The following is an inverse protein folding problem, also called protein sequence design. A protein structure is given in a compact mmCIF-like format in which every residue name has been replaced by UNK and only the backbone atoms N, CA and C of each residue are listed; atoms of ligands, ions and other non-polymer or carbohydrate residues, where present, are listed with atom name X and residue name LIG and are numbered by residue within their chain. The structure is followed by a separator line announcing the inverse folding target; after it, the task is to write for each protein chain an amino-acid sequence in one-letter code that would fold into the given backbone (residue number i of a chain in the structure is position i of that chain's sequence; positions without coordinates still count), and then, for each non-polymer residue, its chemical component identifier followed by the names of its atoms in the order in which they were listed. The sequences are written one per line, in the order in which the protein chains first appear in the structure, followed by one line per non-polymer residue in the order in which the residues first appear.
data_IF_137603544586
#
_entry.id   IF_137603544586
#
_cell.length_a   1.000
_cell.length_b   1.000
_cell.length_c   1.000
_cell.angle_alpha   90.00
_cell.angle_beta   90.00
_cell.angle_gamma   90.00
#
_symmetry.space_group_name_H-M   'P 1'
#
loop_
_entity.id
_entity.type
_entity.pdbx_description
1 polymer ?
#
# COMPACT_ATOMS: atom_id res chain seq x y z
N UNK A 1 -24.74 -18.21 -4.72
CA UNK A 1 -24.94 -16.77 -4.79
C UNK A 1 -23.24 -16.44 -5.11
N UNK A 2 -23.38 -15.24 -6.21
CA UNK A 2 -21.57 -15.57 -6.19
C UNK A 2 -21.01 -14.09 -5.55
N UNK A 3 -19.80 -13.88 -5.76
CA UNK A 3 -19.22 -12.86 -5.17
C UNK A 3 -19.42 -11.37 -6.50
N UNK A 4 -19.75 -10.21 -5.62
CA UNK A 4 -20.09 -9.09 -6.25
C UNK A 4 -19.11 -8.09 -6.14
N UNK A 5 -18.71 -7.51 -7.01
CA UNK A 5 -17.60 -6.50 -6.76
C UNK A 5 -17.91 -5.10 -7.40
N UNK A 6 -18.31 -3.78 -6.73
CA UNK A 6 -18.90 -2.52 -6.68
C UNK A 6 -17.43 -1.58 -6.75
N UNK A 7 -17.93 -0.37 -7.40
CA UNK A 7 -17.29 0.67 -6.90
C UNK A 7 -17.66 1.44 -5.84
N UNK A 8 -16.38 2.30 -5.22
CA UNK A 8 -17.33 3.00 -4.16
C UNK A 8 -17.37 4.12 -4.25
N UNK A 9 -18.86 4.31 -4.02
CA UNK A 9 -19.03 5.73 -5.10
C UNK A 9 -19.77 6.83 -3.79
N UNK A 10 -19.91 6.05 -2.63
CA UNK A 10 -20.42 7.48 -1.32
C UNK A 10 -19.53 6.85 0.18
N UNK A 11 -19.27 7.75 0.74
CA UNK A 11 -18.80 8.14 2.09
C UNK A 11 -19.32 6.79 2.63
N UNK A 12 -20.27 6.31 2.67
CA UNK A 12 -20.89 5.28 3.55
C UNK A 12 -19.69 3.40 3.03
N UNK A 13 -19.65 3.54 1.82
CA UNK A 13 -18.97 2.18 1.43
C UNK A 13 -17.85 2.95 1.31
N UNK A 14 -17.43 4.01 1.65
CA UNK A 14 -15.80 4.19 1.64
C UNK A 14 -15.52 3.87 2.61
N UNK A 15 -16.05 4.00 4.36
CA UNK A 15 -16.37 3.74 5.69
C UNK A 15 -16.54 2.26 5.71
N UNK A 16 -16.76 1.56 4.90
CA UNK A 16 -16.62 0.07 5.15
C UNK A 16 -15.65 -0.45 4.48
N UNK A 17 -15.09 0.52 3.23
CA UNK A 17 -13.87 -0.07 2.67
C UNK A 17 -12.70 0.20 3.35
N UNK A 18 -12.67 1.54 4.08
CA UNK A 18 -11.38 1.34 5.34
C UNK A 18 -11.79 0.47 6.96
N UNK A 19 -12.83 0.24 7.21
CA UNK A 19 -12.92 -0.80 8.28
C UNK A 19 -12.49 -2.16 8.11
N UNK A 20 -12.79 -2.52 6.78
CA UNK A 20 -12.34 -4.22 6.10
C UNK A 20 -11.65 -4.41 6.83
N UNK A 21 -10.13 -4.08 6.73
CA UNK A 21 -8.66 -4.49 7.87
C UNK A 21 -8.82 -5.00 9.02
N UNK A 22 -9.27 -4.14 9.80
CA UNK A 22 -10.11 -4.33 11.33
C UNK A 22 -10.67 -5.11 11.22
N UNK A 23 -11.58 -6.05 10.81
CA UNK A 23 -12.08 -7.33 10.61
C UNK A 23 -11.40 -8.25 10.47
N UNK A 24 -10.38 -8.16 9.25
CA UNK A 24 -9.49 -9.02 8.79
C UNK A 24 -8.42 -9.58 9.82
N UNK A 25 -8.21 -8.68 10.08
CA UNK A 25 -6.79 -8.74 11.38
C UNK A 25 -7.16 -8.93 12.97
N UNK A 26 -8.44 -9.18 13.05
CA UNK A 26 -9.06 -8.83 14.58
C UNK A 26 -8.60 -9.73 15.48
N UNK A 27 -7.52 -9.41 16.27
CA UNK A 27 -7.05 -9.80 17.31
C UNK A 27 -5.20 -10.44 17.13
N UNK A 28 -5.33 -10.15 15.49
CA UNK A 28 -4.01 -10.31 15.06
C UNK A 28 -2.29 -9.85 15.96
N UNK A 29 -1.71 -10.56 16.42
CA UNK A 29 -0.88 -9.58 17.83
C UNK A 29 0.67 -8.69 16.76
N UNK A 30 0.55 -9.06 15.34
CA UNK A 30 1.84 -8.08 14.29
C UNK A 30 1.02 -7.38 13.75
N UNK A 31 -0.23 -7.79 13.25
CA UNK A 31 -0.62 -5.95 12.48
C UNK A 31 -1.08 -4.75 13.19
N UNK A 32 -0.71 -4.00 12.72
CA UNK A 32 -1.12 -2.74 13.31
C UNK A 32 -2.25 -1.77 12.50
N UNK A 33 -3.09 -1.76 12.84
CA UNK A 33 -4.48 -0.78 11.88
C UNK A 33 -3.85 0.56 11.68
N UNK A 34 -4.07 1.01 10.32
CA UNK A 34 -4.08 2.42 10.16
C UNK A 34 -5.27 3.44 11.08
N UNK A 35 -4.75 4.91 11.32
CA UNK A 35 -5.67 5.78 12.01
C UNK A 35 -7.03 5.44 11.15
N UNK A 36 -7.94 4.97 11.14
CA UNK A 36 -9.23 5.34 11.04
C UNK A 36 -9.96 6.51 9.79
N UNK A 37 -9.29 7.65 11.10
CA UNK A 37 -9.74 8.86 10.64
C UNK A 37 -8.54 9.80 9.48
N UNK A 38 -7.31 9.23 9.52
CA UNK A 38 -6.45 9.22 8.64
C UNK A 38 -6.70 8.51 7.44
N UNK A 39 -7.01 7.38 7.21
CA UNK A 39 -7.37 6.38 5.68
C UNK A 39 -8.74 6.86 5.65
N UNK A 40 -9.43 7.82 6.05
CA UNK A 40 -10.47 8.70 5.20
C UNK A 40 -10.38 9.76 4.98
N UNK A 41 -9.25 10.14 5.44
CA UNK A 41 -8.43 11.54 4.75
C UNK A 41 -8.03 11.29 3.84
N UNK A 42 -7.15 10.44 3.49
CA UNK A 42 -6.05 9.78 2.67
C UNK A 42 -6.86 9.54 1.20
N UNK A 43 -7.89 8.75 1.41
CA UNK A 43 -9.18 9.20 0.41
C UNK A 43 -9.71 9.53 0.15
N UNK A 44 -9.87 10.46 0.35
CA UNK A 44 -10.17 11.78 0.64
C UNK A 44 -9.93 12.78 -1.31
N UNK A 45 -10.79 13.19 -1.77
CA UNK A 45 -10.25 13.60 -3.12
C UNK A 45 -9.79 14.86 -2.94
N UNK A 46 -10.24 15.76 -2.13
CA UNK A 46 -10.02 17.24 -1.69
C UNK A 46 -8.97 17.32 -1.32
N UNK A 47 -8.65 16.14 -0.42
CA UNK A 47 -7.25 16.30 1.04
C UNK A 47 -6.21 15.64 0.49
N UNK A 48 -6.30 14.59 -0.84
CA UNK A 48 -5.15 14.22 -1.16
C UNK A 48 -4.54 14.36 -2.67
N UNK A 49 -3.64 15.15 -2.64
CA UNK A 49 -3.22 15.68 -3.84
C UNK A 49 -3.13 14.44 -4.53
N UNK A 50 -2.16 13.50 -4.58
CA UNK A 50 -1.95 11.82 -5.19
C UNK A 50 -3.36 11.92 -6.27
N UNK A 51 -4.85 12.24 -5.93
CA UNK A 51 -5.95 12.32 -6.94
C UNK A 51 -5.55 13.01 -8.43
N UNK A 52 -4.85 14.76 -7.62
CA UNK A 52 -4.85 15.39 -9.07
C UNK A 52 -3.62 14.68 -10.10
N UNK A 53 -3.06 13.98 -9.81
CA UNK A 53 -2.14 12.85 -10.89
C UNK A 53 -2.58 11.64 -11.22
N UNK A 54 -3.66 11.04 -10.50
CA UNK A 54 -3.93 10.00 -10.81
C UNK A 54 -5.46 9.51 -11.28
N UNK A 55 -5.53 8.98 -12.01
CA UNK A 55 -7.10 7.99 -12.04
C UNK A 55 -7.47 6.75 -10.70
N UNK A 56 -8.16 7.09 -10.32
CA UNK A 56 -8.50 5.73 -9.03
C UNK A 56 -9.44 5.52 -9.12
N UNK A 57 -10.00 4.07 -8.54
CA UNK A 57 -10.97 3.39 -8.20
C UNK A 57 -10.78 2.34 -7.35
N UNK A 58 -11.73 2.61 -6.36
CA UNK A 58 -11.68 1.93 -4.84
C UNK A 58 -13.21 0.90 -5.08
N UNK A 59 -12.36 -0.47 -5.10
CA UNK A 59 -13.49 -1.53 -5.05
C UNK A 59 -13.60 -2.60 -3.85
N UNK A 60 -15.29 -2.80 -3.59
CA UNK A 60 -15.26 -3.50 -2.80
C UNK A 60 -16.00 -4.79 -3.29
N UNK A 61 -15.44 -5.85 -2.80
CA UNK A 61 -15.94 -7.40 -3.28
C UNK A 61 -16.73 -7.76 -1.83
N UNK A 62 -18.27 -8.44 -1.97
CA UNK A 62 -19.06 -8.93 -1.44
C UNK A 62 -19.81 -10.19 -1.61
N UNK A 63 -19.81 -11.01 -0.32
CA UNK A 63 -20.94 -12.59 -0.50
C UNK A 63 -21.65 -12.63 0.28
N UNK A 64 -22.74 -12.69 0.24
CA UNK A 64 -24.09 -12.86 0.33
C UNK A 64 -24.46 -11.28 1.74
N UNK A 65 -23.90 -10.03 1.33
CA UNK A 65 -24.00 -9.22 1.77
C UNK A 65 -22.90 -8.35 2.44
N UNK A 66 -22.24 -9.21 3.11
CA UNK A 66 -20.80 -9.02 3.55
C UNK A 66 -19.48 -8.48 2.61
N UNK A 67 -18.70 -7.77 3.39
CA UNK A 67 -17.93 -7.31 2.26
C UNK A 67 -16.40 -8.30 2.64
N UNK A 68 -16.46 -8.56 1.93
CA UNK A 68 -14.73 -9.82 2.18
C UNK A 68 -13.49 -9.48 1.42
N UNK A 69 -13.23 -8.42 0.81
CA UNK A 69 -12.44 -7.95 0.07
C UNK A 69 -12.50 -6.41 -0.54
N UNK A 70 -11.52 -5.40 -0.53
CA UNK A 70 -10.98 -4.38 -1.15
C UNK A 70 -10.10 -4.24 -1.72
N UNK A 71 -9.77 -3.38 -2.91
CA UNK A 71 -8.74 -2.95 -3.56
C UNK A 71 -8.90 -1.69 -4.07
N UNK A 72 -7.50 -0.67 -4.04
CA UNK A 72 -7.00 0.46 -4.75
C UNK A 72 -6.65 0.23 -6.18
N UNK A 73 -7.22 0.51 -7.47
CA UNK A 73 -6.97 0.65 -8.54
C UNK A 73 -6.23 2.42 -8.91
N UNK A 74 -4.75 2.21 -9.30
CA UNK A 74 -4.31 3.71 -9.73
C UNK A 74 -4.09 3.69 -10.88
N UNK A 75 -4.11 4.71 -11.80
CA UNK A 75 -3.17 4.80 -13.50
C UNK A 75 -2.95 6.32 -12.52
N UNK A 76 -1.13 6.42 -12.46
CA UNK A 76 -0.51 7.79 -12.35
C UNK A 76 -0.18 8.24 -13.45
N UNK A 77 -0.82 9.48 -14.39
CA UNK A 77 -0.15 10.38 -15.14
C UNK A 77 1.34 10.93 -15.16
N UNK A 78 2.04 11.03 -14.19
CA UNK A 78 3.31 11.38 -14.18
C UNK A 78 4.43 9.94 -14.21
N UNK A 79 3.91 8.60 -13.82
CA UNK A 79 4.44 7.46 -14.12
C UNK A 79 4.67 7.46 -15.36
N UNK A 80 3.18 7.44 -16.14
CA UNK A 80 2.48 7.39 -17.67
C UNK A 80 3.44 7.93 -18.62
N UNK A 81 4.17 9.36 -17.92
CA UNK A 81 5.02 10.12 -18.65
C UNK A 81 6.51 9.63 -18.67
N UNK A 82 6.95 9.47 -17.40
CA UNK A 82 7.92 8.81 -17.38
C UNK A 82 8.45 7.49 -18.03
N UNK A 83 7.45 6.57 -18.01
CA UNK A 83 7.84 5.12 -18.81
C UNK A 83 7.09 5.54 -20.07
N UNK A 84 6.64 6.45 -20.31
CA UNK A 84 6.26 6.04 -22.26
C UNK A 84 5.14 5.07 -22.60
N UNK A 85 4.29 4.35 -21.51
CA UNK A 85 3.61 3.45 -21.15
C UNK A 85 2.60 3.79 -19.94
N UNK A 86 0.94 3.09 -20.03
CA UNK A 86 0.05 3.19 -19.00
C UNK A 86 0.74 1.55 -18.70
N UNK A 87 0.07 1.79 -17.32
CA UNK A 87 0.91 0.99 -16.36
C UNK A 87 -0.57 0.84 -15.09
N UNK A 88 -1.09 0.12 -14.75
CA UNK A 88 -2.14 -0.08 -13.98
C UNK A 88 -1.85 -0.65 -12.35
N UNK A 89 -2.05 0.04 -11.09
CA UNK A 89 -1.22 -0.31 -10.08
C UNK A 89 -2.09 -0.78 -9.06
N UNK A 90 -2.59 -1.57 -8.66
CA UNK A 90 -3.38 -2.32 -7.28
C UNK A 90 -2.52 -2.21 -6.11
N UNK A 91 -3.62 -1.48 -5.06
CA UNK A 91 -2.91 -1.42 -3.72
C UNK A 91 -4.35 -1.70 -3.13
N UNK A 92 -3.67 -1.40 -1.48
CA UNK A 92 -5.01 -1.60 -0.50
C UNK A 92 -5.76 -2.96 -0.69
N UNK A 93 -4.77 -3.87 -1.77
CA UNK A 93 -5.12 -5.24 -1.68
C UNK A 93 -5.99 -6.14 -0.12
N UNK A 94 -7.30 -6.31 0.36
CA UNK A 94 -7.36 -7.20 1.46
C UNK A 94 -8.70 -7.94 1.14
N UNK A 95 -8.20 -9.60 1.20
CA UNK A 95 -9.60 -10.55 0.94
C UNK A 95 -9.57 -11.53 2.08
N UNK A 96 -10.11 -12.06 2.11
CA UNK A 96 -10.51 -13.30 2.96
C UNK A 96 -9.79 -14.40 2.11
N UNK A 97 -9.71 -15.15 2.47
CA UNK A 97 -8.82 -16.64 2.22
C UNK A 97 -9.62 -17.20 1.09
N UNK A 98 -10.09 -16.97 0.28
CA UNK A 98 -10.88 -16.73 -1.05
C UNK A 98 -10.66 -17.04 -2.42
N UNK A 99 -10.00 -17.46 -3.13
CA UNK A 99 -9.63 -17.19 -4.58
C UNK A 99 -10.64 -16.72 -5.46
N UNK A 100 -12.23 -16.91 -5.33
CA UNK A 100 -12.86 -16.61 -5.56
C UNK A 100 -13.07 -14.66 -5.75
N UNK A 101 -13.17 -14.30 -4.51
CA UNK A 101 -12.79 -12.84 -3.54
C UNK A 101 -11.60 -12.19 -4.33
N UNK A 102 -10.61 -12.79 -4.66
CA UNK A 102 -9.18 -12.81 -4.99
C UNK A 102 -8.89 -12.32 -6.49
N UNK A 103 -9.54 -13.40 -7.31
CA UNK A 103 -10.18 -13.03 -8.72
C UNK A 103 -10.30 -12.00 -9.19
N UNK A 104 -12.16 -12.37 -8.40
CA UNK A 104 -13.47 -11.24 -8.67
C UNK A 104 -13.29 -9.75 -8.75
N UNK A 105 -11.92 -9.37 -7.92
CA UNK A 105 -11.02 -8.07 -7.38
C UNK A 105 -10.40 -8.12 -8.54
N UNK A 106 -9.35 -8.59 -8.62
CA UNK A 106 -8.74 -8.12 -9.74
C UNK A 106 -8.53 -8.55 -11.12
N UNK A 107 -9.92 -9.45 -11.58
CA UNK A 107 -10.80 -9.35 -12.96
C UNK A 107 -11.11 -7.85 -13.19
N UNK A 108 -11.72 -7.21 -12.02
CA UNK A 108 -12.77 -5.75 -11.90
C UNK A 108 -11.48 -4.39 -12.75
N UNK A 109 -10.46 -4.92 -11.57
CA UNK A 109 -9.29 -3.96 -11.43
C UNK A 109 -8.30 -4.20 -12.90
N UNK A 110 -8.17 -5.74 -13.95
CA UNK A 110 -7.87 -5.76 -14.99
C UNK A 110 -8.46 -5.11 -16.09
N UNK A 111 -9.81 -5.45 -15.85
CA UNK A 111 -10.69 -4.69 -17.57
C UNK A 111 -10.75 -3.26 -16.79
N UNK A 112 -10.66 -2.75 -15.61
CA UNK A 112 -10.81 -1.32 -15.50
C UNK A 112 -9.51 -0.46 -16.14
N UNK A 113 -8.37 -1.21 -15.96
CA UNK A 113 -6.92 -0.78 -16.27
C UNK A 113 -6.78 -1.05 -17.75
N UNK A 114 -7.58 -2.20 -18.50
CA UNK A 114 -7.90 -2.15 -19.67
C UNK A 114 -8.01 -1.06 -20.68
N UNK A 115 -9.72 -0.85 -19.89
CA UNK A 115 -10.25 0.69 -20.54
C UNK A 115 -9.50 1.51 -20.26
N UNK A 116 -8.61 2.08 -19.74
CA UNK A 116 -7.77 3.00 -19.45
C UNK A 116 -6.65 2.89 -20.35
N UNK A 117 -6.43 1.78 -21.27
CA UNK A 117 -4.67 1.50 -22.35
C UNK A 117 -4.23 1.20 -21.44
N UNK A 118 -4.10 0.29 -20.26
CA UNK A 118 -3.02 0.24 -19.18
C UNK A 118 -2.56 -1.25 -20.31
N UNK A 119 -1.59 -1.71 -20.14
CA UNK A 119 -0.86 -2.93 -20.92
C UNK A 119 -0.03 -3.43 -20.02
N UNK A 120 0.13 -3.33 -18.75
CA UNK A 120 0.39 -3.84 -17.64
C UNK A 120 -0.16 -3.73 -16.29
N UNK A 121 -0.23 -4.87 -15.32
CA UNK A 121 -0.51 -4.37 -13.97
C UNK A 121 0.31 -4.73 -12.81
N UNK A 122 0.76 -3.64 -11.85
CA UNK A 122 1.54 -4.10 -11.29
C UNK A 122 0.92 -4.13 -9.55
N UNK A 123 1.34 -4.41 -8.29
CA UNK A 123 1.22 -4.26 -7.02
C UNK A 123 1.51 -5.92 -6.19
N UNK A 124 1.12 -5.41 -5.13
CA UNK A 124 0.22 -4.35 -4.10
C UNK A 124 1.20 -2.79 -4.41
N UNK A 125 1.13 -1.86 -4.85
CA UNK A 125 1.84 -0.69 -4.38
C UNK A 125 0.33 0.48 -4.45
N UNK A 126 1.13 1.95 -3.77
CA UNK A 126 0.24 2.78 -3.07
C UNK A 126 0.47 3.43 -4.39
N UNK A 127 0.26 5.27 -4.25
CA UNK A 127 0.56 6.01 -4.65
C UNK A 127 1.84 6.74 -4.67
N UNK A 128 2.78 6.41 -3.91
CA UNK A 128 3.97 6.86 -3.94
C UNK A 128 4.57 5.40 -3.24
N UNK A 129 6.02 5.82 -3.49
CA UNK A 129 7.12 4.77 -2.55
C UNK A 129 6.76 4.96 -0.81
N UNK A 130 6.52 5.91 -0.13
CA UNK A 130 5.86 6.06 0.84
C UNK A 130 4.53 5.38 1.64
N UNK A 131 3.82 4.43 0.19
CA UNK A 131 2.67 4.31 0.80
C UNK A 131 2.67 2.54 1.06
N UNK A 132 2.31 1.80 1.82
CA UNK A 132 2.46 0.31 1.63
C UNK A 132 2.73 -0.42 0.29
N UNK A 133 3.82 -1.39 -0.23
CA UNK A 133 4.37 -1.94 -0.96
C UNK A 133 4.72 -3.64 -0.92
N UNK A 134 4.86 -4.36 -1.65
CA UNK A 134 4.66 -5.52 -1.75
C UNK A 134 3.62 -6.71 -1.17
N UNK A 135 4.20 -7.33 -1.06
CA UNK A 135 3.45 -8.39 0.29
C UNK A 135 4.29 -9.14 1.31
N UNK A 136 4.18 -9.23 2.55
CA UNK A 136 5.37 -9.78 3.74
C UNK A 136 5.13 -11.54 3.18
N UNK A 137 6.31 -12.14 2.77
CA UNK A 137 6.56 -13.34 2.42
C UNK A 137 7.03 -14.03 3.57
N UNK A 138 8.02 -13.10 4.51
CA UNK A 138 8.64 -13.88 5.52
C UNK A 138 8.54 -13.17 7.22
N UNK A 139 8.76 -13.60 8.00
CA UNK A 139 8.87 -12.60 9.31
C UNK A 139 7.33 -12.21 9.76
N UNK A 140 6.19 -13.24 9.61
CA UNK A 140 4.98 -12.98 10.27
C UNK A 140 5.01 -12.92 11.74
N UNK A 141 5.61 -13.35 12.67
CA UNK A 141 5.86 -13.67 13.75
C UNK A 141 6.72 -12.35 14.43
N UNK A 142 6.81 -11.22 13.83
CA UNK A 142 7.51 -9.73 13.94
C UNK A 142 6.39 -8.80 13.13
N UNK A 143 6.24 -7.31 14.03
CA UNK A 143 5.47 -6.19 13.90
C UNK A 143 6.92 -5.58 12.62
N UNK A 144 5.87 -5.36 11.60
CA UNK A 144 6.53 -4.45 10.45
C UNK A 144 6.77 -3.47 11.17
N UNK A 145 8.42 -2.53 10.35
CA UNK A 145 8.37 -1.17 10.33
C UNK A 145 7.40 -0.30 9.93
N UNK A 146 7.26 0.71 10.22
CA UNK A 146 6.61 1.66 9.74
C UNK A 146 5.95 1.83 8.26
N UNK A 147 7.09 1.97 7.46
CA UNK A 147 7.01 1.98 5.95
C UNK A 147 6.71 -0.04 5.89
N UNK A 148 6.18 -1.05 6.54
CA UNK A 148 6.41 -2.09 5.92
C UNK A 148 5.11 -2.55 6.20
N UNK A 149 4.78 -3.70 5.03
CA UNK A 149 3.35 -3.95 5.02
C UNK A 149 3.52 -5.31 5.66
N UNK A 150 2.10 -5.70 6.31
CA UNK A 150 1.72 -6.67 7.09
C UNK A 150 0.36 -7.36 6.22
N UNK A 151 0.51 -8.27 5.91
CA UNK A 151 -0.65 -9.55 5.38
C UNK A 151 -0.67 -10.99 5.66
N UNK A 152 -1.36 -11.43 5.56
CA UNK A 152 -1.75 -12.73 5.96
C UNK A 152 -1.23 -13.47 4.99
N UNK A 153 -0.43 -15.59 5.25
CA UNK A 153 0.25 -16.04 4.21
C UNK A 153 -0.18 -16.40 3.36
N UNK A 154 -1.51 -16.66 3.23
CA UNK A 154 -2.20 -16.66 2.21
C UNK A 154 -2.61 -15.84 0.94
N UNK A 155 -2.24 -14.47 1.42
CA UNK A 155 -1.71 -13.41 -0.14
C UNK A 155 -1.12 -13.77 -0.99
N UNK A 156 0.05 -14.77 -0.64
CA UNK A 156 1.10 -14.74 -1.76
C UNK A 156 0.84 -15.87 -2.73
N UNK A 157 -0.22 -16.34 -2.19
CA UNK A 157 -0.46 -17.55 -3.01
C UNK A 157 -1.87 -16.96 -4.06
N UNK A 158 -2.67 -16.45 -3.49
CA UNK A 158 -3.62 -16.06 -3.95
C UNK A 158 -3.34 -14.66 -5.41
N UNK A 159 -2.26 -14.19 -5.15
CA UNK A 159 -1.64 -13.49 -5.97
C UNK A 159 -1.03 -14.00 -7.31
N UNK A 160 0.05 -15.38 -6.84
CA UNK A 160 1.07 -15.97 -7.95
C UNK A 160 0.16 -16.73 -8.44
N UNK A 161 -1.55 -17.40 -7.99
CA UNK A 161 -2.53 -17.95 -8.57
C UNK A 161 -3.69 -17.22 -9.43
N UNK A 162 -3.61 -16.25 -9.23
CA UNK A 162 -4.18 -14.98 -10.84
C UNK A 162 -3.12 -15.05 -11.35
N UNK A 163 -2.24 -15.06 -11.86
CA UNK A 163 -0.68 -15.28 -12.69
C UNK A 163 -0.04 -14.06 -12.13
N UNK A 164 0.08 -13.21 -11.33
CA UNK A 164 1.32 -12.55 -11.22
C UNK A 164 2.63 -12.87 -10.75
N UNK A 165 3.95 -12.38 -11.64
CA UNK A 165 5.49 -12.64 -11.51
C UNK A 165 5.73 -12.24 -10.20
N UNK A 166 6.92 -12.50 -9.34
CA UNK A 166 7.70 -11.60 -8.11
C UNK A 166 8.42 -10.96 -9.57
N UNK A 167 8.99 -9.22 -9.10
CA UNK A 167 9.42 -8.13 -9.88
C UNK A 167 10.52 -8.20 -8.97
N UNK A 168 10.24 -7.98 -7.80
CA UNK A 168 11.32 -7.22 -6.61
C UNK A 168 11.35 -7.55 -5.42
N UNK A 169 12.42 -7.96 -4.29
CA UNK A 169 12.23 -8.08 -3.30
C UNK A 169 12.63 -6.89 -2.28
N UNK A 170 11.94 -6.52 -1.13
CA UNK A 170 12.09 -5.58 -0.04
C UNK A 170 12.87 -6.65 0.97
N UNK A 171 14.03 -6.10 1.60
CA UNK A 171 14.62 -6.81 2.85
C UNK A 171 14.50 -5.85 4.04
N UNK A 172 14.49 -6.00 4.83
CA UNK A 172 14.70 -5.65 6.25
C UNK A 172 15.49 -6.09 6.89
N UNK A 173 15.91 -4.93 7.79
CA UNK A 173 17.36 -4.97 8.43
C UNK A 173 17.36 -4.58 9.86
N UNK A 174 16.96 -5.63 10.95
CA UNK A 174 17.10 -5.34 12.13
C UNK A 174 18.81 -5.50 13.07
N UNK A 175 19.08 -3.83 13.34
CA UNK A 175 20.63 -3.45 13.67
C UNK A 175 20.67 -3.30 15.45
N UNK A 176 21.02 -3.83 16.13
CA UNK A 176 21.75 -2.79 17.13
C UNK A 176 22.53 -1.81 16.85
N UNK A 177 21.95 -0.79 17.57
CA UNK A 177 22.44 0.71 17.25
C UNK A 177 24.06 0.49 18.41
N UNK A 178 25.07 0.44 17.64
CA UNK A 178 26.40 0.52 18.25
C UNK A 178 26.88 1.53 19.05
N UNK A 179 26.69 0.95 20.56
CA UNK A 179 27.04 1.72 21.75
C UNK A 179 28.30 2.84 21.45
N UNK A 180 29.10 2.77 20.99
CA UNK A 180 30.43 4.02 20.44
C UNK A 180 30.34 3.82 18.77
N UNK A 181 29.83 4.98 18.00
CA UNK A 181 30.59 5.38 16.48
C UNK A 181 32.14 6.14 16.65
N UNK A 182 32.63 5.71 16.66
CA UNK A 182 34.54 6.14 16.30
C UNK A 182 34.23 6.92 15.42
N UNK A 183 33.77 6.37 13.47
CA UNK A 183 33.23 6.80 12.67
C UNK A 183 32.45 8.28 12.28
N UNK A 184 31.19 7.64 13.01
CA UNK A 184 30.48 8.64 13.42
C UNK A 184 31.06 10.07 13.89
N UNK A 185 31.84 9.86 15.42
CA UNK A 185 32.51 11.28 16.19
C UNK A 185 33.40 12.05 14.91
N UNK A 186 33.80 11.11 13.79
CA UNK A 186 35.08 12.01 13.56
C UNK A 186 34.45 12.25 12.01
N UNK A 187 33.74 11.92 11.47
CA UNK A 187 32.51 12.42 10.75
C UNK A 187 31.75 13.72 11.18
N UNK A 188 31.54 14.11 12.18
CA UNK A 188 31.09 15.11 12.84
C UNK A 188 31.83 16.28 13.23
N UNK A 189 32.66 15.57 13.62
CA UNK A 189 34.33 16.80 14.12
C UNK A 189 34.76 16.90 12.45
N UNK A 190 34.45 16.29 11.32
CA UNK A 190 35.29 16.79 10.01
C UNK A 190 33.91 17.93 9.53
N UNK A 191 32.86 17.61 9.91
CA UNK A 191 31.75 17.87 9.04
C UNK A 191 30.98 19.73 9.77
N UNK A 192 31.39 19.62 11.31
CA UNK A 192 31.37 20.68 12.31
C UNK A 192 32.38 21.64 12.44
N UNK A 193 33.98 21.53 11.41
CA UNK A 193 34.46 22.28 10.94
C UNK A 193 34.50 23.00 9.48
N UNK A 194 33.23 22.71 8.80
CA UNK A 194 33.14 23.29 7.35
C UNK A 194 31.69 23.82 7.89
N UNK A 195 32.40 25.43 7.62
CA UNK A 195 30.99 26.09 7.39
C UNK A 195 30.23 26.25 6.34
N UNK A 196 30.32 25.55 5.72
CA UNK A 196 29.46 25.37 4.73
C UNK A 196 28.65 24.11 5.19
N UNK A 197 28.38 23.98 5.95
CA UNK A 197 27.41 22.99 6.27
C UNK A 197 27.00 23.32 7.96
N UNK A 198 25.60 23.46 8.13
CA UNK A 198 25.00 23.69 9.03
C UNK A 198 24.01 23.02 9.69
N UNK A 199 23.97 22.67 10.79
CA UNK A 199 22.49 21.93 11.31
C UNK A 199 21.78 22.59 12.12
N UNK A 200 20.52 22.58 11.12
CA UNK A 200 19.36 23.49 11.62
C UNK A 200 18.28 22.35 12.38
N UNK A 201 18.25 22.79 13.60
CA UNK A 201 17.57 22.39 14.84
C UNK A 201 15.47 23.21 14.47
N UNK A 202 14.91 22.64 14.07
CA UNK A 202 13.47 22.83 13.90
C UNK A 202 12.86 22.69 14.75
N UNK A 203 12.47 24.76 15.93
CA UNK A 203 11.87 24.24 16.84
C UNK A 203 10.30 24.55 17.20
N UNK A 204 9.52 24.37 15.95
CA UNK A 204 8.06 24.75 15.86
C UNK A 204 7.75 24.34 14.18
N UNK A 205 6.49 23.85 13.90
CA UNK A 205 5.57 23.49 13.48
C UNK A 205 5.50 24.84 12.69
N UNK A 206 5.78 25.67 11.49
CA UNK A 206 4.74 26.80 11.18
C UNK A 206 4.45 26.00 10.13
#
# INVERSE_FOLDING_TARGET
MGIQVCEVTSRGELKSWVKLPYRLYDGHPHQVPQLFSDELDYFDRQKNPAFEVSDVRLLLASDAGQIVGRLCCIVNTMETEKLGYKRGRFGWFECIDDRRVSDSLLDSAADWFRSKGCTEMTGPQGFTDLDPEGLLIEGFDHLPTISGSYNLPYYQGLIEDYGFEKDVDYVEFRSRVPKNSRMLDRLHKRFARDDAYRVVTCSSRK
#
